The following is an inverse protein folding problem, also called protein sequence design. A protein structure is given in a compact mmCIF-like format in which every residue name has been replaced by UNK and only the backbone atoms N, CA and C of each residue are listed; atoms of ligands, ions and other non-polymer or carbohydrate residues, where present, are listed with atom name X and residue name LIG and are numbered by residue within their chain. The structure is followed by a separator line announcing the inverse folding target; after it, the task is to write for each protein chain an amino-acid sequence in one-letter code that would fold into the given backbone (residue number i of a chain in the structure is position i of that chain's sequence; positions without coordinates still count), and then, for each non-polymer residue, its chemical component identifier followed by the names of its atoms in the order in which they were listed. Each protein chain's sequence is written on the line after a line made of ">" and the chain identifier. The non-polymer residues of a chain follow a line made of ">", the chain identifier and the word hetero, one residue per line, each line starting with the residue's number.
data_IF_805859918961
#
_entry.id   IF_805859918961
#
_cell.length_a   1.000
_cell.length_b   1.000
_cell.length_c   1.000
_cell.angle_alpha   90.00
_cell.angle_beta   90.00
_cell.angle_gamma   90.00
#
_symmetry.space_group_name_H-M   'P 1'
#
loop_
_entity.id
_entity.type
_entity.pdbx_description
1 polymer ?
#
# COMPACT_ATOMS: atom_id res chain seq x y z
N UNK A 1 21.70 -0.44 -3.63
CA UNK A 1 20.82 0.17 -3.11
C UNK A 1 19.10 -0.01 -4.21
N UNK A 2 19.51 0.17 -5.55
CA UNK A 2 18.32 -0.25 -6.77
C UNK A 2 18.09 -1.30 -6.93
N UNK A 3 19.32 -2.25 -6.89
CA UNK A 3 18.81 -3.88 -7.48
C UNK A 3 17.48 -4.34 -6.04
N UNK A 4 17.78 -3.77 -4.88
CA UNK A 4 16.94 -4.27 -3.95
C UNK A 4 15.78 -3.78 -4.24
N UNK A 5 15.68 -3.05 -4.75
CA UNK A 5 14.13 -1.87 -4.80
C UNK A 5 13.71 -3.31 -6.01
N UNK A 6 14.12 -3.22 -6.88
CA UNK A 6 13.99 -3.82 -8.67
C UNK A 6 12.77 -5.35 -7.99
N UNK A 7 14.01 -5.89 -6.75
CA UNK A 7 13.40 -7.18 -6.38
C UNK A 7 12.00 -6.97 -5.89
N UNK A 8 11.99 -6.50 -5.29
CA UNK A 8 10.80 -5.90 -4.26
C UNK A 8 9.88 -5.09 -4.61
N UNK A 9 9.83 -4.64 -5.85
CA UNK A 9 8.81 -4.29 -6.88
C UNK A 9 8.47 -5.59 -7.92
N UNK A 10 9.06 -6.18 -8.18
CA UNK A 10 8.63 -8.04 -8.88
C UNK A 10 8.16 -8.68 -8.13
N UNK A 11 8.39 -8.89 -6.60
CA UNK A 11 7.94 -9.55 -5.50
C UNK A 11 6.73 -9.03 -5.51
N UNK A 12 6.65 -7.70 -5.59
CA UNK A 12 5.23 -6.80 -5.45
C UNK A 12 4.16 -7.21 -6.58
N UNK A 13 4.55 -7.58 -7.63
CA UNK A 13 3.89 -7.47 -8.94
C UNK A 13 3.31 -8.84 -9.08
N UNK A 14 3.98 -9.65 -8.51
CA UNK A 14 3.77 -11.43 -8.19
C UNK A 14 2.55 -11.67 -7.57
N UNK A 15 2.98 -11.17 -6.18
CA UNK A 15 1.93 -11.17 -5.18
C UNK A 15 0.68 -10.56 -5.52
N UNK A 16 0.60 -9.31 -6.25
CA UNK A 16 -0.73 -8.92 -6.65
C UNK A 16 -1.20 -9.20 -8.30
N UNK A 17 -0.68 -10.37 -9.05
CA UNK A 17 -1.39 -10.75 -9.65
C UNK A 17 -1.60 -12.27 -9.05
N UNK A 18 -0.87 -12.55 -8.07
CA UNK A 18 -1.82 -13.67 -7.44
C UNK A 18 -3.00 -13.55 -6.71
N UNK A 19 -3.20 -11.97 -6.47
CA UNK A 19 -4.20 -11.78 -5.65
C UNK A 19 -5.54 -11.44 -6.07
N UNK A 20 -5.36 -11.20 -7.42
CA UNK A 20 -5.61 -10.44 -8.73
C UNK A 20 -6.39 -12.09 -8.39
N UNK A 21 -5.85 -13.07 -9.84
CA UNK A 21 -6.53 -14.60 -9.52
C UNK A 21 -7.41 -15.00 -8.44
N UNK A 22 -6.90 -14.63 -7.36
CA UNK A 22 -7.52 -15.15 -6.04
C UNK A 22 -9.23 -14.35 -6.14
N UNK A 23 -8.74 -12.86 -6.13
CA UNK A 23 -10.05 -12.15 -6.13
C UNK A 23 -10.88 -12.61 -7.47
N UNK A 24 -10.46 -13.06 -8.63
CA UNK A 24 -11.28 -13.15 -9.64
C UNK A 24 -11.56 -14.55 -10.08
N UNK A 25 -11.37 -15.48 -9.32
CA UNK A 25 -11.72 -17.01 -9.43
C UNK A 25 -13.00 -17.14 -9.00
N UNK A 26 -14.01 -17.34 -9.99
CA UNK A 26 -15.23 -17.39 -9.27
C UNK A 26 -15.42 -19.01 -8.61
N UNK A 27 -15.76 -19.19 -7.33
CA UNK A 27 -15.48 -20.29 -6.58
C UNK A 27 -16.59 -21.14 -7.15
N UNK A 28 -16.73 -22.82 -7.16
CA UNK A 28 -17.48 -23.63 -7.37
C UNK A 28 -19.09 -22.96 -6.80
N UNK A 29 -20.21 -23.57 -6.94
CA UNK A 29 -21.04 -23.60 -6.28
C UNK A 29 -20.99 -24.38 -4.60
N UNK A 30 -21.78 -23.36 -4.05
CA UNK A 30 -21.57 -24.43 -2.64
C UNK A 30 -22.10 -25.65 -2.65
N UNK A 31 -23.46 -26.09 -4.15
CA UNK A 31 -23.98 -27.53 -4.27
C UNK A 31 -22.57 -28.07 -4.28
N UNK A 32 -21.82 -27.81 -5.67
CA UNK A 32 -20.23 -28.63 -6.42
C UNK A 32 -19.32 -28.10 -5.37
N UNK A 33 -19.29 -27.38 -4.10
CA UNK A 33 -18.54 -27.48 -2.81
C UNK A 33 -19.10 -28.77 -2.20
N UNK A 34 -19.86 -29.32 -1.59
CA UNK A 34 -20.32 -29.82 -1.06
C UNK A 34 -20.13 -31.76 -1.78
N UNK A 35 -20.09 -31.69 -2.89
CA UNK A 35 -19.64 -32.89 -3.27
C UNK A 35 -18.15 -33.24 -3.17
N UNK A 36 -17.50 -32.08 -3.31
CA UNK A 36 -15.58 -32.24 -3.57
C UNK A 36 -15.58 -33.18 -2.65
N UNK A 37 -14.65 -34.11 -2.50
CA UNK A 37 -13.89 -35.17 -1.85
C UNK A 37 -13.83 -34.07 -0.25
N UNK A 38 -13.65 -34.23 0.99
CA UNK A 38 -13.14 -33.70 2.01
C UNK A 38 -11.64 -33.02 1.82
N UNK A 39 -10.95 -33.55 1.54
CA UNK A 39 -9.11 -33.18 1.11
C UNK A 39 -9.42 -32.45 0.20
N UNK A 40 -9.89 -31.90 -0.93
CA UNK A 40 -10.50 -31.09 -1.81
C UNK A 40 -11.17 -29.80 -1.19
N UNK A 41 -11.83 -30.02 -0.39
CA UNK A 41 -12.83 -29.00 -0.14
C UNK A 41 -11.82 -28.12 1.12
N UNK A 42 -11.08 -28.98 1.74
CA UNK A 42 -10.12 -27.95 2.92
C UNK A 42 -9.32 -27.79 1.97
N UNK A 43 -8.36 -27.64 0.45
CA UNK A 43 -7.75 -27.15 -0.17
C UNK A 43 -8.33 -25.66 -0.82
N UNK A 44 -9.56 -25.80 -1.64
CA UNK A 44 -10.31 -24.68 -1.74
C UNK A 44 -10.43 -23.82 -0.74
N UNK A 45 -11.35 -23.90 0.68
CA UNK A 45 -11.71 -23.16 1.88
C UNK A 45 -10.23 -22.64 2.31
N UNK A 46 -8.77 -23.50 2.11
CA UNK A 46 -7.69 -22.30 2.08
C UNK A 46 -7.34 -21.44 1.44
N UNK A 47 -7.65 -22.06 0.20
CA UNK A 47 -7.04 -21.03 -0.90
C UNK A 47 -8.35 -19.88 -0.72
N UNK A 48 -9.71 -20.20 -0.96
CA UNK A 48 -10.57 -18.92 -1.04
C UNK A 48 -10.57 -17.76 0.48
N UNK A 49 -10.08 -18.15 1.62
CA UNK A 49 -9.34 -17.55 2.68
C UNK A 49 -8.28 -17.07 2.76
N UNK A 50 -7.61 -17.41 1.72
CA UNK A 50 -6.02 -17.20 1.38
C UNK A 50 -5.57 -15.92 2.16
N UNK A 51 -4.96 -15.00 2.53
CA UNK A 51 -4.81 -13.62 3.36
C UNK A 51 -2.96 -14.18 2.74
N UNK A 52 -2.58 -13.02 2.44
CA UNK A 52 -1.35 -13.19 2.53
C UNK A 52 -0.60 -11.79 3.43
N UNK A 53 -0.57 -12.10 4.81
CA UNK A 53 -0.45 -10.50 5.47
C UNK A 53 0.89 -10.03 5.24
N UNK A 54 2.05 -10.79 5.10
CA UNK A 54 2.97 -9.84 4.39
C UNK A 54 3.01 -9.58 3.61
N UNK A 55 1.99 -10.00 2.27
CA UNK A 55 1.82 -8.74 0.56
C UNK A 55 1.18 -7.87 1.44
N UNK A 56 -0.09 -7.54 2.25
CA UNK A 56 -0.39 -6.51 2.60
C UNK A 56 -0.18 -5.58 3.53
N UNK A 57 0.89 -6.37 4.43
CA UNK A 57 1.93 -5.08 5.15
C UNK A 57 2.75 -4.43 4.32
N UNK A 58 3.44 -5.74 3.02
CA UNK A 58 4.36 -4.61 1.74
C UNK A 58 3.57 -3.90 0.95
N UNK A 59 2.40 -4.00 0.50
CA UNK A 59 1.72 -3.28 0.20
C UNK A 59 1.44 -1.86 0.98
N UNK A 60 0.70 -1.92 2.02
CA UNK A 60 0.92 -0.55 3.24
C UNK A 60 1.92 0.44 2.44
N UNK A 61 3.15 -0.25 3.54
CA UNK A 61 4.58 -0.03 3.39
C UNK A 61 4.87 0.71 1.98
N UNK A 62 4.98 -0.34 0.79
CA UNK A 62 5.17 0.31 -0.63
C UNK A 62 4.11 1.99 -0.89
N UNK A 63 2.81 2.10 -0.16
CA UNK A 63 1.90 3.16 0.01
C UNK A 63 2.68 4.27 0.23
N UNK A 64 2.94 3.73 1.33
CA UNK A 64 3.47 4.64 2.57
C UNK A 64 4.69 5.23 2.26
N UNK A 65 5.57 4.62 1.29
CA UNK A 65 6.71 5.30 0.63
C UNK A 65 6.92 5.82 -0.39
N UNK A 66 5.35 5.83 -0.91
CA UNK A 66 5.53 7.00 -2.22
C UNK A 66 4.78 8.27 -1.24
N UNK A 67 4.56 7.96 -0.11
CA UNK A 67 3.84 9.59 0.66
C UNK A 67 5.16 9.92 1.17
N UNK A 68 6.20 9.26 1.78
CA UNK A 68 7.59 9.78 2.56
C UNK A 68 8.28 10.58 1.08
N UNK A 69 8.10 9.96 -0.36
CA UNK A 69 8.69 10.83 -0.97
C UNK A 69 7.73 12.31 -1.80
N UNK A 70 6.71 12.66 -1.17
CA UNK A 70 5.92 13.66 -1.22
C UNK A 70 6.40 14.34 -0.28
N UNK A 71 6.45 14.21 1.01
CA UNK A 71 7.18 14.51 1.99
C UNK A 71 8.75 15.47 1.60
N UNK A 72 9.58 14.62 1.29
CA UNK A 72 10.61 15.02 0.96
C UNK A 72 10.87 16.17 0.14
N UNK A 73 9.44 16.17 -0.74
CA UNK A 73 9.50 17.27 -2.09
C UNK A 73 8.71 18.29 -1.10
N UNK A 74 8.55 18.13 -0.53
CA UNK A 74 7.56 19.59 0.00
C UNK A 74 8.04 20.22 0.89
N UNK A 75 9.38 19.70 1.89
CA UNK A 75 10.05 19.97 2.78
C UNK A 75 11.40 20.38 2.10
N UNK A 76 12.10 20.25 1.00
CA UNK A 76 12.84 20.56 -0.12
C UNK A 76 12.17 22.03 -0.66
N UNK A 77 10.53 22.12 -1.32
CA UNK A 77 10.09 23.12 -1.64
C UNK A 77 10.27 24.23 -0.32
N UNK A 78 9.98 24.13 0.94
CA UNK A 78 10.02 25.18 2.53
C UNK A 78 11.45 25.29 2.32
N UNK A 79 12.15 24.26 2.67
CA UNK A 79 14.19 24.74 2.47
C UNK A 79 14.76 26.08 1.42
N UNK A 80 14.09 25.30 -0.05
CA UNK A 80 14.41 26.53 -1.03
C UNK A 80 13.47 27.46 -0.85
N UNK A 81 12.33 28.15 -0.17
CA UNK A 81 11.70 29.60 -0.14
C UNK A 81 12.55 30.88 -0.09
N UNK A 82 12.94 31.31 -1.08
CA UNK A 82 13.14 32.56 -0.49
C UNK A 82 12.43 33.77 0.45
N UNK A 83 13.08 34.20 1.47
CA UNK A 83 12.49 35.11 2.36
C UNK A 83 11.61 36.30 1.85
N UNK A 84 11.69 36.68 0.52
CA UNK A 84 10.66 37.18 -0.63
C UNK A 84 10.13 37.30 -1.01
N UNK A 85 9.35 35.82 -0.96
CA UNK A 85 8.16 35.14 -1.40
C UNK A 85 6.84 36.22 -0.85
N UNK A 86 6.29 36.64 -1.89
CA UNK A 86 5.01 37.20 -1.37
C UNK A 86 4.05 35.99 -0.54
N UNK A 87 3.75 36.70 0.92
CA UNK A 87 3.35 35.85 1.98
C UNK A 87 3.76 34.46 2.65
N UNK A 88 5.27 34.96 2.46
CA UNK A 88 6.12 33.90 2.85
C UNK A 88 5.75 32.84 4.05
N UNK A 89 5.46 33.55 5.46
CA UNK A 89 4.76 33.07 6.36
C UNK A 89 3.46 32.25 6.40
N UNK A 90 2.62 32.72 5.01
CA UNK A 90 1.53 32.01 5.28
C UNK A 90 1.84 30.99 4.13
N UNK A 91 2.40 30.67 3.50
CA UNK A 91 3.01 30.15 2.66
C UNK A 91 3.74 28.87 2.90
N UNK A 92 4.49 28.96 4.04
CA UNK A 92 5.53 28.26 4.64
C UNK A 92 4.67 27.52 5.43
N UNK A 93 3.87 28.06 6.34
CA UNK A 93 3.02 27.05 7.32
C UNK A 93 2.07 26.69 6.54
N UNK A 94 1.39 26.88 5.37
CA UNK A 94 0.36 25.98 4.34
C UNK A 94 1.40 24.91 3.87
N UNK A 95 2.85 24.79 3.89
CA UNK A 95 3.28 23.32 3.52
C UNK A 95 3.80 22.71 4.36
N UNK A 96 4.20 23.40 5.90
CA UNK A 96 3.83 22.42 7.33
C UNK A 96 2.73 21.53 7.12
N UNK A 97 2.07 22.39 6.89
CA UNK A 97 0.56 22.20 7.86
C UNK A 97 0.51 20.51 6.59
N UNK A 98 0.78 20.70 5.36
CA UNK A 98 0.72 19.59 4.47
C UNK A 98 1.93 18.60 4.81
N UNK A 99 2.70 19.12 5.26
CA UNK A 99 3.97 17.71 5.68
C UNK A 99 3.39 16.88 6.55
N UNK A 100 2.81 17.89 7.60
CA UNK A 100 2.62 16.72 8.96
C UNK A 100 1.00 15.89 8.32
N UNK A 101 0.56 16.55 7.55
CA UNK A 101 -1.11 15.91 7.00
C UNK A 101 -0.43 13.86 6.58
N UNK A 102 0.38 14.70 5.44
CA UNK A 102 0.86 13.46 5.02
C UNK A 102 1.57 12.63 5.90
N UNK A 103 2.39 12.57 6.56
CA UNK A 103 3.00 12.39 7.72
C UNK A 103 1.96 11.56 8.25
N UNK A 104 1.01 11.84 8.72
CA UNK A 104 -0.20 11.27 9.34
C UNK A 104 -0.69 10.05 8.49
N UNK A 105 -0.99 10.85 7.28
CA UNK A 105 -1.53 9.77 6.28
C UNK A 105 -0.75 8.61 6.09
N UNK A 106 0.83 8.71 5.76
CA UNK A 106 1.74 7.31 5.92
C UNK A 106 1.92 6.59 6.86
N UNK A 107 1.56 6.73 8.25
CA UNK A 107 1.17 6.68 9.66
C UNK A 107 0.22 5.70 9.46
N UNK A 108 -0.64 5.46 8.94
CA UNK A 108 -1.79 5.84 8.63
C UNK A 108 -2.11 4.08 7.73
N UNK A 109 -1.83 4.41 6.96
CA UNK A 109 -1.50 3.43 5.18
C UNK A 109 -0.83 2.28 6.16
N UNK A 110 0.32 2.44 7.01
CA UNK A 110 1.21 1.19 7.28
C UNK A 110 0.45 0.85 8.50
N UNK A 111 -0.33 1.03 8.78
CA UNK A 111 -1.55 0.28 10.19
C UNK A 111 -2.31 -0.33 9.71
N UNK A 112 -2.61 -0.36 8.26
CA UNK A 112 -3.44 -0.95 7.27
C UNK A 112 -4.86 0.22 7.44
N UNK A 113 -4.93 1.08 7.91
CA UNK A 113 -5.90 1.88 7.82
C UNK A 113 -5.94 3.18 6.75
N UNK A 114 -6.82 2.66 5.65
CA UNK A 114 -6.72 3.76 5.00
C UNK A 114 -8.76 3.23 4.87
N UNK A 115 -9.55 3.70 6.00
CA UNK A 115 -10.73 3.92 5.85
C UNK A 115 -11.49 5.19 5.19
#
# INVERSE_FOLDING_TARGET
>A
MEASNARLVQIAAELSAIDAIHNDAVFITDDHYEQCPPQVQKIIGTLAVLQIPAYQSFLAEVRASAIDSIVVLKTKQLDDMHPDTHAFGSTAMSIRNQINELQVFAAQLRKGGAE
#
